data_IF_976329704798
#
_entry.id   IF_976329704798
#
_cell.length_a   1.000
_cell.length_b   1.000
_cell.length_c   1.000
_cell.angle_alpha   90.00
_cell.angle_beta   90.00
_cell.angle_gamma   90.00
#
_symmetry.space_group_name_H-M   'P 1'
#
loop_
_entity.id
_entity.type
_entity.pdbx_description
1 polymer ?
#
# COMPACT_ATOMS: atom_id res chain seq x y z
N UNK A 1 19.70 -6.81 13.57
CA UNK A 1 20.19 -6.25 12.60
C UNK A 1 18.83 -6.94 11.41
N UNK A 2 18.66 -8.10 11.39
CA UNK A 2 17.63 -9.16 10.60
C UNK A 2 16.35 -8.29 10.36
N UNK A 3 15.94 -8.41 11.64
CA UNK A 3 14.29 -7.72 11.74
C UNK A 3 14.04 -6.74 10.77
N UNK A 4 15.16 -5.44 10.60
CA UNK A 4 14.98 -4.44 10.35
C UNK A 4 15.09 -4.69 9.20
N UNK A 5 16.01 -5.55 8.46
CA UNK A 5 16.18 -5.26 6.45
C UNK A 5 15.00 -6.16 6.23
N UNK A 6 14.00 -7.28 7.24
CA UNK A 6 12.92 -7.90 6.50
C UNK A 6 11.67 -6.65 6.94
N UNK A 7 11.38 -6.25 8.18
CA UNK A 7 10.73 -5.15 8.41
C UNK A 7 10.69 -4.34 7.42
N UNK A 8 11.69 -4.02 6.32
CA UNK A 8 11.70 -2.44 6.08
C UNK A 8 11.53 -2.87 4.42
N UNK A 9 11.51 -4.32 4.05
CA UNK A 9 11.69 -5.21 2.88
C UNK A 9 10.01 -4.98 2.63
N UNK A 10 9.31 -5.70 3.95
CA UNK A 10 7.89 -5.71 3.76
C UNK A 10 6.77 -4.58 3.88
N UNK A 11 7.17 -3.13 4.56
CA UNK A 11 6.98 -1.94 4.65
C UNK A 11 7.33 -1.82 3.18
N UNK A 12 8.17 -1.52 2.27
CA UNK A 12 8.38 -1.40 1.24
C UNK A 12 7.52 -1.94 0.23
N UNK A 13 7.29 -3.21 0.55
CA UNK A 13 6.33 -4.06 -0.76
C UNK A 13 4.63 -3.66 -0.46
N UNK A 14 4.53 -3.39 0.82
CA UNK A 14 3.10 -2.91 0.94
C UNK A 14 2.66 -1.40 0.43
N UNK A 15 3.38 -0.68 0.18
CA UNK A 15 3.63 1.17 0.01
C UNK A 15 3.53 0.89 -1.84
N UNK A 16 4.51 -0.02 -2.13
CA UNK A 16 4.95 -0.46 -3.41
C UNK A 16 3.28 -0.58 -4.17
N UNK A 17 3.08 -1.87 -3.26
CA UNK A 17 1.56 -2.48 -3.71
C UNK A 17 0.51 -1.59 -3.63
N UNK A 18 0.08 -0.70 -2.75
CA UNK A 18 -1.16 0.75 -2.46
C UNK A 18 -0.71 2.02 -3.75
N UNK A 19 0.73 1.73 -3.97
CA UNK A 19 0.86 2.69 -5.17
C UNK A 19 0.08 2.48 -6.59
N UNK A 20 0.65 0.85 -6.81
CA UNK A 20 0.08 0.39 -7.57
C UNK A 20 -1.50 0.63 -8.13
N UNK A 21 -1.99 -0.01 -6.76
CA UNK A 21 -3.71 -0.17 -6.49
C UNK A 21 -3.94 0.88 -7.04
N UNK A 22 -3.89 2.51 -6.14
CA UNK A 22 -3.88 3.32 -6.71
C UNK A 22 -3.50 4.12 -7.92
N UNK A 23 -2.45 3.69 -8.28
CA UNK A 23 -2.57 4.23 -10.12
C UNK A 23 -2.84 3.47 -10.88
N UNK A 24 -3.35 2.10 -11.02
CA UNK A 24 -3.63 1.41 -11.78
C UNK A 24 -5.55 1.93 -12.07
N UNK A 25 -6.06 2.18 -10.44
CA UNK A 25 -7.45 2.08 -10.02
C UNK A 25 -8.14 4.11 -11.01
N UNK A 26 -6.81 4.64 -11.37
CA UNK A 26 -6.85 5.69 -11.95
C UNK A 26 -6.65 5.84 -13.57
N UNK A 27 -6.51 4.86 -14.05
CA UNK A 27 -6.01 4.68 -15.64
C UNK A 27 -7.31 4.88 -16.17
N UNK A 28 -8.68 4.61 -16.00
CA UNK A 28 -10.10 4.96 -17.02
C UNK A 28 -10.07 6.20 -17.28
N UNK A 29 -10.03 7.04 -15.46
CA UNK A 29 -9.94 8.64 -15.70
C UNK A 29 -8.99 9.28 -16.25
N UNK A 30 -7.53 8.87 -16.05
CA UNK A 30 -6.60 9.23 -17.10
C UNK A 30 -6.85 9.34 -19.05
N UNK A 31 -7.87 8.10 -19.41
CA UNK A 31 -8.15 7.73 -20.89
C UNK A 31 -9.44 8.37 -21.38
N UNK A 32 -10.27 8.38 -20.20
CA UNK A 32 -11.56 9.17 -20.53
C UNK A 32 -11.89 10.46 -20.55
N UNK A 33 -10.93 11.63 -19.92
CA UNK A 33 -10.91 12.33 -18.98
C UNK A 33 -12.14 12.52 -17.77
N UNK A 34 -12.06 11.49 -17.66
CA UNK A 34 -12.91 11.71 -16.35
C UNK A 34 -12.35 12.11 -15.03
N UNK A 35 -13.50 12.51 -13.97
CA UNK A 35 -13.13 12.90 -12.64
C UNK A 35 -13.69 12.90 -11.17
N UNK A 36 -13.32 10.95 -11.52
CA UNK A 36 -13.85 10.45 -10.37
C UNK A 36 -12.81 10.15 -9.27
N UNK A 37 -12.89 10.82 -8.20
CA UNK A 37 -12.10 10.02 -7.00
C UNK A 37 -11.43 8.87 -7.03
N UNK A 38 -10.36 8.62 -6.53
CA UNK A 38 -9.79 7.04 -6.14
C UNK A 38 -10.19 6.36 -5.53
N UNK A 39 -11.05 6.65 -4.64
CA UNK A 39 -12.10 6.21 -3.44
C UNK A 39 -13.42 5.62 -4.15
N UNK A 40 -13.67 6.36 -4.55
CA UNK A 40 -14.82 6.22 -5.87
C UNK A 40 -14.68 5.03 -6.48
N UNK A 41 -13.39 5.52 -7.25
CA UNK A 41 -13.09 4.13 -8.00
C UNK A 41 -12.75 2.52 -7.48
N UNK A 42 -11.96 2.65 -6.51
CA UNK A 42 -12.08 1.56 -5.41
C UNK A 42 -13.31 1.46 -5.18
N UNK A 43 -13.64 1.53 -4.89
CA UNK A 43 -15.41 1.33 -4.08
C UNK A 43 -16.18 0.60 -5.24
N UNK A 44 -16.09 0.87 -6.75
CA UNK A 44 -16.86 0.71 -7.53
C UNK A 44 -16.07 -0.76 -7.99
N UNK A 45 -14.72 -0.71 -8.00
CA UNK A 45 -14.22 -2.25 -8.05
C UNK A 45 -13.79 -3.36 -7.09
N UNK A 46 -15.06 -2.83 -5.54
CA UNK A 46 -14.83 -3.58 -4.69
C UNK A 46 -13.45 -3.63 -4.41
N UNK A 47 -12.28 -2.76 -4.42
CA UNK A 47 -10.96 -3.27 -3.93
C UNK A 47 -10.32 -2.18 -2.54
N UNK A 48 -10.88 -1.67 -2.40
CA UNK A 48 -11.35 -1.02 -1.03
C UNK A 48 -10.78 -1.76 0.12
N UNK A 49 -10.89 -3.07 0.49
CA UNK A 49 -10.73 -4.30 1.07
C UNK A 49 -9.12 -4.33 1.05
N UNK A 50 -8.91 -4.48 -0.38
CA UNK A 50 -7.23 -4.76 -0.87
C UNK A 50 -6.54 -3.52 -0.68
N UNK A 51 -7.01 -2.27 -0.78
CA UNK A 51 -5.80 -1.48 -0.08
C UNK A 51 -5.59 -1.00 1.49
N UNK A 52 -6.89 -1.46 1.97
CA UNK A 52 -6.72 -1.79 3.50
C UNK A 52 -5.55 -2.79 3.69
N UNK A 53 -5.37 -3.82 3.49
CA UNK A 53 -4.49 -5.48 3.44
C UNK A 53 -3.10 -4.53 3.00
N UNK A 54 -3.05 -3.86 1.86
CA UNK A 54 -1.97 -3.51 1.63
C UNK A 54 -1.23 -2.26 2.44
N UNK A 55 -1.87 -1.45 3.08
CA UNK A 55 -1.61 -0.35 4.08
C UNK A 55 -1.77 -1.17 5.52
N UNK A 56 -2.19 -2.15 6.40
CA UNK A 56 -2.13 -3.31 7.06
C UNK A 56 -0.27 -3.63 6.96
N UNK A 57 0.04 -3.99 5.78
CA UNK A 57 1.26 -4.80 5.41
C UNK A 57 2.49 -3.75 5.50
N UNK A 58 2.07 -2.63 5.18
CA UNK A 58 3.00 -1.24 5.04
C UNK A 58 3.53 -1.04 6.42
N UNK A 59 2.05 -1.07 7.17
CA UNK A 59 2.73 -0.58 8.55
C UNK A 59 3.04 -1.67 9.51
N UNK A 60 2.58 -2.73 9.58
CA UNK A 60 3.12 -3.95 9.95
C UNK A 60 4.97 -4.14 9.51
N UNK A 61 5.07 -4.02 8.23
CA UNK A 61 6.58 -4.02 8.35
C UNK A 61 7.45 -3.15 8.85
N UNK A 62 6.65 -1.91 8.75
CA UNK A 62 7.03 -0.35 9.78
C UNK A 62 7.58 -0.61 10.97
N UNK A 63 6.51 -1.20 11.93
CA UNK A 63 6.12 -1.76 13.41
C UNK A 63 7.77 -2.70 13.87
N UNK A 64 7.58 -3.95 12.62
CA UNK A 64 8.63 -4.62 12.69
C UNK A 64 10.21 -4.10 12.82
N UNK A 65 10.18 -3.21 11.96
CA UNK A 65 11.25 -2.48 11.27
C UNK A 65 11.86 -1.95 12.69
N UNK A 66 11.27 -1.21 12.95
CA UNK A 66 11.20 -0.66 14.57
C UNK A 66 11.76 -1.09 15.50
N UNK A 67 11.06 -2.23 15.76
CA UNK A 67 10.80 -3.12 16.85
C UNK A 67 12.98 -4.17 16.71
N UNK A 68 12.98 -4.38 15.50
CA UNK A 68 14.41 -4.41 15.09
C UNK A 68 15.51 -3.80 15.27
N UNK A 69 15.15 -2.46 15.73
CA UNK A 69 16.36 -1.15 16.04
C UNK A 69 16.43 -1.72 17.70
N UNK A 70 15.59 -1.63 18.37
CA UNK A 70 15.56 -1.89 19.94
C UNK A 70 15.79 -3.16 20.62
N UNK A 71 15.59 -4.51 19.91
CA UNK A 71 16.39 -5.44 19.83
C UNK A 71 18.02 -5.67 19.55
N UNK A 72 18.31 -5.03 18.86
CA UNK A 72 19.66 -4.53 18.77
C UNK A 72 20.94 -3.97 19.53
#
# INVERSE_FOLDING_TARGET
MKKVIWGSFLSLAGIIATALLLGFSMIKDWINDDTYSVIFNLSRYELLPVLAVFIFVAILGMVISLWGIFEK
#
